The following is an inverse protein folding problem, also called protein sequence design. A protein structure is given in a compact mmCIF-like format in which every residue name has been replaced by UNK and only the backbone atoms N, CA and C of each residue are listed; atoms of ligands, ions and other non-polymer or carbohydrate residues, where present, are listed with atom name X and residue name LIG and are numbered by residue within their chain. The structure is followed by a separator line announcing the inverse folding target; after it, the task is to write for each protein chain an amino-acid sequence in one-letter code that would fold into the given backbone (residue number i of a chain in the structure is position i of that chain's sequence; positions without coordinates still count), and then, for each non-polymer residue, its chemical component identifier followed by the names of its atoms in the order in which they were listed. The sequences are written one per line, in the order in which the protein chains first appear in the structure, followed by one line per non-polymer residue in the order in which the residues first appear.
data_IF_656671769133
#
_entry.id   IF_656671769133
#
_cell.length_a   1.000
_cell.length_b   1.000
_cell.length_c   1.000
_cell.angle_alpha   90.00
_cell.angle_beta   90.00
_cell.angle_gamma   90.00
#
_symmetry.space_group_name_H-M   'P 1'
#
loop_
_entity.id
_entity.type
_entity.pdbx_description
1 polymer ?
#
# COMPACT_ATOMS: atom_id res chain seq x y z
N UNK A 1 20.50 29.92 12.92
CA UNK A 1 19.48 28.76 11.54
C UNK A 1 20.26 28.52 10.45
N UNK A 2 20.86 27.38 11.00
CA UNK A 2 22.11 26.65 9.61
C UNK A 2 20.46 25.93 9.26
N UNK A 3 20.01 25.54 7.83
CA UNK A 3 19.28 24.29 6.99
C UNK A 3 19.65 23.02 7.93
N UNK A 4 19.29 22.22 8.34
CA UNK A 4 19.32 20.80 8.62
C UNK A 4 20.16 19.94 7.86
N UNK A 5 21.31 19.31 8.06
CA UNK A 5 21.84 18.25 7.10
C UNK A 5 20.94 17.67 6.05
N UNK A 6 20.81 17.08 5.13
CA UNK A 6 20.33 16.83 4.15
C UNK A 6 19.78 15.42 4.82
N UNK A 7 18.66 14.75 4.12
CA UNK A 7 18.38 13.34 4.73
C UNK A 7 19.17 12.47 4.32
N UNK A 8 20.08 10.78 5.05
CA UNK A 8 20.48 10.68 4.09
C UNK A 8 19.82 9.68 3.22
N UNK A 9 21.08 9.66 1.92
CA UNK A 9 19.91 9.22 0.43
C UNK A 9 19.28 7.98 0.64
N UNK A 10 18.12 8.17 0.48
CA UNK A 10 17.59 6.70 0.41
C UNK A 10 17.89 5.71 -0.21
N UNK A 11 17.98 4.03 0.69
CA UNK A 11 19.14 3.41 -0.08
C UNK A 11 18.42 3.03 -1.82
N UNK A 12 19.33 2.83 -2.29
CA UNK A 12 18.70 2.77 -3.75
C UNK A 12 17.19 2.35 -4.45
N UNK A 13 16.04 2.05 -3.65
CA UNK A 13 14.92 2.05 -3.86
C UNK A 13 14.56 2.58 -5.18
N UNK A 14 14.79 3.89 -5.05
CA UNK A 14 13.88 4.50 -6.67
C UNK A 14 14.70 4.23 -8.34
N UNK A 15 15.52 3.80 -8.39
CA UNK A 15 16.98 3.08 -9.24
C UNK A 15 16.42 1.82 -9.89
N UNK A 16 15.73 0.81 -9.11
CA UNK A 16 15.15 -0.09 -8.99
C UNK A 16 13.85 -0.84 -9.46
N UNK A 17 12.59 0.17 -8.73
CA UNK A 17 11.12 -0.06 -9.11
C UNK A 17 10.80 0.42 -10.63
N UNK A 18 10.22 -0.86 -11.15
CA UNK A 18 9.48 -1.56 -12.04
C UNK A 18 8.82 -2.22 -11.60
N UNK A 19 6.99 -2.19 -11.90
CA UNK A 19 6.23 -2.94 -11.75
C UNK A 19 6.67 -4.16 -13.17
N UNK A 20 6.05 -5.18 -12.23
CA UNK A 20 6.53 -6.74 -13.32
C UNK A 20 5.49 -6.32 -14.20
N UNK A 21 6.03 -6.48 -15.71
CA UNK A 21 5.54 -6.95 -16.80
C UNK A 21 4.03 -7.83 -17.33
N UNK A 22 3.91 -8.12 -16.17
CA UNK A 22 2.58 -9.38 -16.25
C UNK A 22 2.47 -9.67 -15.07
N UNK A 23 1.27 -9.87 -14.71
CA UNK A 23 0.56 -10.02 -12.79
C UNK A 23 -0.62 -10.95 -13.32
N UNK A 24 -0.15 -11.99 -12.26
CA UNK A 24 -1.37 -13.34 -12.39
C UNK A 24 -2.00 -13.24 -10.93
N UNK A 25 -2.91 -13.44 -11.14
CA UNK A 25 -4.06 -13.76 -10.01
C UNK A 25 -4.12 -15.52 -9.53
N UNK A 26 -4.34 -15.79 -8.41
CA UNK A 26 -4.07 -17.23 -8.29
C UNK A 26 -5.45 -17.39 -7.08
N UNK A 27 -6.48 -18.25 -7.87
CA UNK A 27 -7.46 -18.64 -7.97
C UNK A 27 -7.90 -19.12 -6.44
N UNK A 28 -8.39 -18.62 -5.26
CA UNK A 28 -8.37 -19.26 -4.27
C UNK A 28 -9.48 -20.62 -3.87
N UNK A 29 -10.83 -21.06 -4.54
CA UNK A 29 -11.63 -21.73 -4.59
C UNK A 29 -12.02 -22.42 -5.76
N UNK A 30 -11.36 -22.55 -6.96
CA UNK A 30 -11.85 -22.62 -8.10
C UNK A 30 -13.13 -21.56 -8.96
N UNK A 31 -13.27 -21.83 -10.16
CA UNK A 31 -13.99 -21.20 -11.19
C UNK A 31 -13.11 -20.41 -12.42
N UNK A 32 -13.82 -19.75 -12.74
CA UNK A 32 -13.50 -19.01 -14.48
C UNK A 32 -12.56 -18.25 -14.59
N UNK A 33 -12.21 -17.83 -15.56
CA UNK A 33 -11.36 -16.36 -16.52
C UNK A 33 -12.85 -15.30 -16.18
N UNK A 34 -14.10 -15.62 -16.46
CA UNK A 34 -15.01 -14.58 -16.00
C UNK A 34 -15.03 -14.50 -14.62
N UNK A 35 -15.17 -15.32 -13.47
CA UNK A 35 -15.18 -14.97 -12.55
C UNK A 35 -13.76 -14.04 -11.80
N UNK A 36 -12.75 -14.15 -12.53
CA UNK A 36 -11.61 -13.25 -12.29
C UNK A 36 -11.46 -11.72 -13.36
N UNK A 37 -12.55 -11.94 -14.21
CA UNK A 37 -12.62 -10.81 -14.66
C UNK A 37 -13.56 -9.71 -13.64
N UNK A 38 -14.64 -9.98 -13.57
CA UNK A 38 -15.46 -9.77 -12.57
C UNK A 38 -14.98 -9.00 -10.90
N UNK A 39 -14.41 -9.92 -10.38
CA UNK A 39 -13.53 -9.61 -9.36
C UNK A 39 -12.32 -8.18 -9.12
N UNK A 40 -11.49 -8.35 -10.47
CA UNK A 40 -11.23 -7.03 -11.07
C UNK A 40 -11.33 -6.40 -11.87
N UNK A 41 -13.13 -6.00 -12.41
CA UNK A 41 -13.68 -5.52 -13.30
C UNK A 41 -12.50 -5.13 -14.38
N UNK A 42 -12.56 -6.00 -14.93
CA UNK A 42 -11.60 -6.41 -16.24
C UNK A 42 -12.63 -6.70 -17.18
N UNK A 43 -12.65 -6.44 -18.38
CA UNK A 43 -13.75 -6.39 -19.55
C UNK A 43 -13.12 -7.95 -19.80
N UNK A 44 -14.37 -8.74 -20.46
CA UNK A 44 -14.40 -9.93 -20.60
C UNK A 44 -13.58 -10.14 -22.06
N UNK A 45 -13.45 -9.45 -22.68
CA UNK A 45 -12.61 -9.19 -23.89
C UNK A 45 -10.67 -9.28 -23.85
N UNK A 46 -10.49 -8.27 -23.22
CA UNK A 46 -9.73 -8.17 -22.45
C UNK A 46 -8.68 -9.50 -21.48
N UNK A 47 -9.74 -9.59 -20.47
CA UNK A 47 -9.19 -11.30 -19.40
C UNK A 47 -8.81 -12.36 -20.55
N UNK A 48 -9.80 -12.74 -21.65
CA UNK A 48 -9.43 -13.41 -22.89
C UNK A 48 -8.31 -13.60 -23.10
N UNK A 49 -7.54 -11.99 -24.03
CA UNK A 49 -7.04 -11.75 -24.50
C UNK A 49 -5.30 -11.92 -23.84
N UNK A 50 -5.56 -11.81 -22.49
CA UNK A 50 -4.38 -12.02 -21.57
C UNK A 50 -4.47 -13.53 -21.02
N UNK A 51 -5.77 -13.94 -21.48
CA UNK A 51 -5.41 -15.79 -21.36
C UNK A 51 -5.58 -16.67 -22.78
N UNK A 52 -4.59 -16.64 -23.71
CA UNK A 52 -4.73 -17.80 -24.97
C UNK A 52 -4.95 -18.86 -24.34
N UNK A 53 -5.91 -19.26 -25.15
CA UNK A 53 -6.45 -21.00 -25.09
C UNK A 53 -7.21 -21.15 -23.82
N UNK A 54 -7.60 -19.97 -23.17
CA UNK A 54 -8.82 -20.18 -21.91
C UNK A 54 -10.01 -19.87 -22.24
N UNK A 55 -10.96 -20.20 -22.42
CA UNK A 55 -12.38 -19.76 -22.90
C UNK A 55 -12.71 -19.26 -21.43
N UNK A 56 -13.82 -18.72 -21.96
CA UNK A 56 -14.37 -17.63 -20.40
C UNK A 56 -15.30 -18.10 -19.47
N UNK A 57 -15.84 -19.15 -19.84
CA UNK A 57 -16.02 -19.97 -19.12
C UNK A 57 -15.77 -21.48 -18.30
N UNK A 58 -14.44 -21.50 -18.82
CA UNK A 58 -13.55 -22.61 -18.76
C UNK A 58 -13.56 -22.95 -17.06
N UNK A 59 -14.20 -23.80 -16.85
CA UNK A 59 -13.48 -23.79 -15.06
C UNK A 59 -12.49 -24.29 -14.69
N UNK A 60 -11.50 -23.56 -13.71
CA UNK A 60 -10.46 -24.00 -13.50
C UNK A 60 -10.28 -23.90 -11.72
N UNK A 61 -9.64 -25.46 -11.55
CA UNK A 61 -9.34 -25.74 -10.32
C UNK A 61 -8.78 -24.45 -9.41
N UNK A 62 -8.74 -24.26 -7.77
CA UNK A 62 -8.17 -23.97 -7.04
C UNK A 62 -6.71 -23.74 -6.96
N UNK A 63 -6.18 -22.77 -7.22
CA UNK A 63 -4.22 -22.54 -7.03
C UNK A 63 -4.28 -22.27 -8.86
N UNK A 64 -4.80 -22.19 -9.78
CA UNK A 64 -4.66 -22.14 -11.48
C UNK A 64 -4.14 -20.27 -11.16
N UNK A 65 -3.68 -20.44 -12.41
CA UNK A 65 -2.57 -19.07 -12.08
C UNK A 65 -3.74 -18.44 -14.05
N UNK A 66 -3.77 -17.14 -13.62
CA UNK A 66 -5.13 -16.26 -14.41
C UNK A 66 -4.17 -14.92 -14.91
N UNK A 67 -3.95 -14.63 -15.72
CA UNK A 67 -2.79 -13.43 -15.99
C UNK A 67 -4.15 -12.13 -15.67
N UNK A 68 -3.72 -11.14 -15.35
CA UNK A 68 -5.03 -9.94 -14.94
C UNK A 68 -4.20 -8.57 -15.20
N UNK A 69 -2.92 -8.62 -15.63
CA UNK A 69 -2.10 -7.70 -15.92
C UNK A 69 -1.21 -8.14 -17.36
N UNK A 70 -1.00 -7.33 -18.37
CA UNK A 70 -0.03 -7.34 -19.22
C UNK A 70 0.66 -6.15 -19.61
N UNK A 71 1.56 -5.28 -19.40
CA UNK A 71 2.01 -4.06 -19.51
C UNK A 71 1.90 -3.67 -20.75
N UNK A 72 1.39 -3.15 -21.11
CA UNK A 72 0.94 -1.97 -22.10
C UNK A 72 2.14 -1.03 -22.60
N UNK A 73 3.25 -1.20 -23.61
CA UNK A 73 4.61 -0.06 -23.86
C UNK A 73 4.08 1.20 -24.21
N UNK A 74 3.23 1.02 -24.93
CA UNK A 74 2.44 2.45 -25.21
C UNK A 74 1.83 3.15 -24.10
N UNK A 75 1.02 2.31 -22.98
CA UNK A 75 0.08 2.98 -21.77
C UNK A 75 1.03 3.36 -20.68
N UNK A 76 0.92 4.70 -20.45
CA UNK A 76 1.63 5.47 -19.58
C UNK A 76 1.03 5.18 -17.59
N UNK A 77 1.53 4.56 -16.78
CA UNK A 77 0.78 4.76 -15.91
C UNK A 77 1.22 6.29 -14.71
N UNK A 78 -0.16 6.47 -14.93
CA UNK A 78 -0.32 8.09 -14.18
C UNK A 78 -1.44 8.34 -12.95
N UNK A 79 -1.29 8.50 -11.84
CA UNK A 79 -1.80 9.59 -10.66
C UNK A 79 -2.20 10.31 -11.88
N UNK A 80 -3.88 10.64 -11.73
CA UNK A 80 -4.23 12.26 -12.53
C UNK A 80 -4.98 13.18 -11.49
N UNK A 81 -4.67 14.17 -10.76
CA UNK A 81 -5.64 15.13 -9.87
C UNK A 81 -5.05 15.13 -8.67
N UNK A 82 -6.18 14.91 -7.71
CA UNK A 82 -5.54 15.20 -6.18
C UNK A 82 -5.98 13.69 -5.62
N UNK A 83 -5.65 13.27 -4.44
CA UNK A 83 -6.18 12.11 -3.96
C UNK A 83 -7.63 11.81 -3.55
N UNK A 84 -8.36 12.98 -3.09
CA UNK A 84 -9.66 13.15 -3.17
C UNK A 84 -10.74 13.52 -3.77
N UNK A 85 -9.80 13.75 -5.10
CA UNK A 85 -10.91 14.31 -6.53
C UNK A 85 -9.84 13.96 -7.63
N UNK A 86 -9.95 12.70 -8.13
CA UNK A 86 -8.97 12.43 -9.02
C UNK A 86 -9.16 11.04 -9.90
N UNK A 87 -8.02 10.80 -10.59
CA UNK A 87 -8.30 9.72 -11.68
C UNK A 87 -7.07 8.49 -12.01
N UNK A 88 -6.93 7.65 -12.13
CA UNK A 88 -5.77 6.47 -12.21
C UNK A 88 -6.31 6.09 -13.40
N UNK A 89 -5.13 6.04 -14.49
CA UNK A 89 -4.59 5.73 -15.74
C UNK A 89 -3.27 4.64 -15.90
N UNK A 90 -3.42 4.02 -16.95
CA UNK A 90 -2.21 2.41 -16.70
C UNK A 90 -2.38 1.82 -15.58
N UNK A 91 -3.21 1.77 -15.01
CA UNK A 91 -3.42 0.86 -13.38
C UNK A 91 -3.16 -0.12 -13.56
N UNK A 92 -2.34 -1.02 -12.57
CA UNK A 92 -1.86 -1.89 -11.94
C UNK A 92 -2.04 -2.63 -10.82
N UNK A 93 -2.66 -3.66 -11.06
CA UNK A 93 -3.14 -4.39 -9.74
C UNK A 93 -1.98 -4.91 -8.67
N UNK A 94 -2.58 -5.02 -7.76
CA UNK A 94 -1.20 -5.81 -6.31
C UNK A 94 -2.26 -6.87 -6.65
N UNK A 95 -1.41 -7.92 -6.32
CA UNK A 95 -1.70 -9.15 -6.03
C UNK A 95 -0.79 -9.72 -4.27
N UNK A 96 -1.17 -11.05 -4.31
CA UNK A 96 -0.82 -11.61 -3.07
C UNK A 96 0.59 -11.99 -3.23
N UNK A 97 1.75 -11.64 -2.25
CA UNK A 97 3.42 -11.81 -2.39
C UNK A 97 3.82 -12.11 -1.53
N UNK A 98 5.13 -12.20 -1.54
CA UNK A 98 6.09 -12.15 0.23
C UNK A 98 5.51 -11.46 1.09
N UNK A 99 5.35 -11.28 1.74
CA UNK A 99 5.29 -10.84 3.06
C UNK A 99 4.34 -9.48 3.48
N UNK A 100 2.84 -10.21 2.24
CA UNK A 100 1.59 -9.74 2.35
C UNK A 100 0.56 -10.57 1.77
N UNK A 101 -0.53 -10.28 2.33
CA UNK A 101 -1.76 -11.15 2.39
C UNK A 101 -3.08 -9.87 2.09
N UNK A 102 -3.66 -10.29 0.91
CA UNK A 102 -4.91 -9.09 0.23
C UNK A 102 -6.01 -9.56 0.99
N UNK A 103 -6.45 -9.11 1.99
CA UNK A 103 -8.04 -8.15 2.67
C UNK A 103 -8.94 -7.66 1.90
N UNK A 104 -8.83 -7.42 0.83
CA UNK A 104 -9.68 -6.14 0.21
C UNK A 104 -10.30 -7.36 -0.89
N UNK A 105 -11.03 -6.58 -2.28
CA UNK A 105 -11.77 -7.17 -2.75
C UNK A 105 -11.09 -6.82 -3.91
N UNK A 106 -10.26 -7.51 -5.07
CA UNK A 106 -9.97 -7.01 -5.95
C UNK A 106 -9.85 -5.78 -6.90
N UNK A 107 -11.13 -5.61 -7.59
CA UNK A 107 -11.63 -4.31 -7.83
C UNK A 107 -10.96 -3.03 -7.31
N UNK A 108 -10.49 -3.12 -5.94
CA UNK A 108 -10.22 -1.72 -4.90
C UNK A 108 -8.83 -2.24 -5.13
N UNK A 109 -7.89 -3.13 -5.71
CA UNK A 109 -6.56 -3.28 -5.43
C UNK A 109 -5.41 -2.49 -6.63
N UNK A 110 -5.92 -1.39 -7.34
CA UNK A 110 -5.11 -0.82 -8.36
C UNK A 110 -4.67 0.17 -7.68
N UNK A 111 -3.91 0.43 -8.63
CA UNK A 111 -2.48 1.89 -8.10
C UNK A 111 -1.87 1.92 -9.27
N UNK A 112 -0.77 3.18 -9.16
CA UNK A 112 0.01 3.67 -10.38
C UNK A 112 0.79 2.52 -10.44
N UNK A 113 1.79 2.20 -11.52
CA UNK A 113 2.80 1.34 -11.57
C UNK A 113 4.04 1.15 -10.34
N UNK A 114 4.03 2.34 -10.04
CA UNK A 114 5.13 3.22 -9.09
C UNK A 114 4.51 3.14 -7.70
N UNK A 115 3.84 3.17 -7.45
CA UNK A 115 3.03 2.68 -6.01
C UNK A 115 2.99 1.10 -6.21
N UNK A 116 2.33 0.72 -6.89
CA UNK A 116 2.29 -1.34 -6.76
C UNK A 116 3.98 -1.58 -6.83
N UNK A 117 4.65 -1.12 -7.63
CA UNK A 117 6.25 -1.86 -7.73
C UNK A 117 7.04 -1.36 -6.34
N UNK A 118 6.62 -0.26 -6.11
CA UNK A 118 7.30 0.15 -4.66
C UNK A 118 6.92 -0.36 -3.25
N UNK A 119 4.99 -0.23 -2.80
CA UNK A 119 5.19 -1.52 -2.29
C UNK A 119 5.57 -2.65 -2.07
N UNK A 120 5.50 -3.52 -3.60
CA UNK A 120 5.52 -4.93 -3.73
C UNK A 120 7.32 -4.98 -3.20
N UNK A 121 8.11 -4.17 -3.30
CA UNK A 121 9.30 -4.37 -2.90
C UNK A 121 9.71 -3.82 -1.11
N UNK A 122 8.80 -3.04 -0.67
CA UNK A 122 8.91 -3.07 0.44
C UNK A 122 8.52 -4.10 1.34
N UNK A 123 7.41 -4.67 1.02
CA UNK A 123 6.82 -5.96 1.39
C UNK A 123 7.74 -7.59 0.88
N UNK A 124 8.38 -7.49 0.12
CA UNK A 124 9.33 -8.65 0.04
C UNK A 124 10.42 -8.42 0.82
N UNK A 125 10.82 -7.00 0.86
CA UNK A 125 11.79 -6.58 2.07
C UNK A 125 11.54 -7.16 3.27
N UNK A 126 10.49 -6.46 3.68
CA UNK A 126 9.57 -7.18 4.98
C UNK A 126 9.82 -8.54 5.22
N UNK A 127 9.40 -8.83 4.11
CA UNK A 127 9.69 -10.87 4.24
C UNK A 127 10.81 -11.18 4.74
N UNK A 128 11.93 -10.97 4.20
CA UNK A 128 13.40 -11.15 3.71
C UNK A 128 14.06 -11.46 5.22
N UNK A 129 13.27 -9.94 6.28
CA UNK A 129 13.47 -10.20 7.37
C UNK A 129 13.61 -11.61 8.67
N UNK A 130 12.65 -12.21 7.60
CA UNK A 130 12.57 -13.85 8.32
C UNK A 130 11.37 -14.10 8.61
N UNK A 131 11.11 -14.64 10.09
CA UNK A 131 9.58 -14.76 10.34
C UNK A 131 8.67 -13.68 11.02
N UNK A 132 8.53 -13.13 10.29
CA UNK A 132 7.41 -11.78 10.06
C UNK A 132 6.23 -12.46 9.75
N UNK A 133 5.34 -11.38 10.72
CA UNK A 133 3.47 -11.31 10.32
C UNK A 133 3.54 -10.54 8.92
N UNK A 134 2.95 -11.51 8.13
CA UNK A 134 2.70 -10.65 6.87
C UNK A 134 1.53 -9.56 7.34
N UNK A 135 2.18 -8.27 5.95
CA UNK A 135 1.11 -6.96 6.15
C UNK A 135 -0.25 -7.26 5.81
N UNK A 136 -1.38 -7.04 6.18
CA UNK A 136 -2.52 -7.10 5.06
C UNK A 136 -2.42 -5.94 4.57
N UNK A 137 -2.96 -6.07 3.24
CA UNK A 137 -2.98 -5.36 2.51
C UNK A 137 -4.54 -5.14 2.38
N UNK A 138 -4.72 -3.63 2.27
CA UNK A 138 -6.40 -3.04 2.25
C UNK A 138 -6.68 -2.20 0.94
N UNK A 139 -7.54 -1.45 1.10
CA UNK A 139 -8.16 -0.93 -0.42
C UNK A 139 -7.13 0.16 -0.97
N UNK A 140 -6.69 0.23 -2.27
CA UNK A 140 -5.72 0.70 -3.18
C UNK A 140 -6.79 1.54 -3.94
N UNK A 141 -6.90 2.16 -4.67
CA UNK A 141 -7.73 2.64 -5.93
C UNK A 141 -8.70 1.22 -6.91
N UNK A 142 -9.55 1.96 -7.08
CA UNK A 142 -10.27 1.44 -8.46
C UNK A 142 -9.56 1.76 -9.45
N UNK A 143 -9.77 0.58 -10.72
CA UNK A 143 -9.18 0.51 -11.91
C UNK A 143 -9.16 1.83 -12.34
N UNK A 144 -9.91 2.64 -12.36
CA UNK A 144 -10.10 4.05 -13.47
C UNK A 144 -9.75 4.78 -12.35
N UNK A 145 -9.69 4.72 -11.13
CA UNK A 145 -9.49 5.87 -9.87
C UNK A 145 -11.13 5.98 -9.56
N UNK A 146 -10.93 7.58 -9.22
CA UNK A 146 -12.30 8.20 -8.77
C UNK A 146 -12.97 7.45 -7.69
N UNK A 147 -14.48 8.21 -7.08
CA UNK A 147 -14.70 8.21 -5.75
C UNK A 147 -14.70 6.53 -5.57
N UNK A 148 -14.52 6.15 -4.11
CA UNK A 148 -14.22 4.91 -3.51
C UNK A 148 -14.92 4.64 -2.16
N UNK A 149 -15.69 4.83 -2.21
CA UNK A 149 -16.86 4.53 -0.66
C UNK A 149 -16.07 3.62 -0.09
N UNK A 150 -16.31 3.64 1.52
CA UNK A 150 -16.36 5.17 2.24
C UNK A 150 -15.07 5.86 2.23
N UNK A 151 -14.47 5.87 1.60
CA UNK A 151 -13.03 6.39 1.80
C UNK A 151 -13.36 7.99 1.19
N UNK A 152 -12.47 9.11 1.64
CA UNK A 152 -12.50 10.26 1.35
C UNK A 152 -11.55 10.61 0.02
N UNK A 153 -10.14 9.43 0.50
CA UNK A 153 -9.25 9.47 -0.66
C UNK A 153 -9.29 8.11 -1.29
N UNK A 154 -8.27 8.25 -2.06
CA UNK A 154 -7.70 6.74 -2.63
C UNK A 154 -8.42 6.47 -4.10
N UNK A 155 -8.60 8.11 -4.80
CA UNK A 155 -8.73 7.85 -5.94
C UNK A 155 -7.81 7.98 -7.15
N UNK A 156 -6.70 8.61 -6.80
CA UNK A 156 -5.78 8.77 -7.90
C UNK A 156 -4.64 7.67 -7.80
N UNK A 157 -4.56 6.55 -7.20
CA UNK A 157 -4.04 5.29 -6.79
C UNK A 157 -2.55 5.48 -6.39
N UNK A 158 -2.64 5.95 -5.58
CA UNK A 158 -1.14 6.62 -4.30
C UNK A 158 -1.74 6.29 -3.19
N UNK A 159 -2.81 6.01 -2.96
CA UNK A 159 -2.93 5.86 -1.96
C UNK A 159 -3.53 4.45 -1.29
N UNK A 160 -2.59 3.58 -0.02
CA UNK A 160 -3.04 2.29 0.64
C UNK A 160 -3.14 1.88 1.67
N UNK A 161 -4.15 0.83 1.89
CA UNK A 161 -4.39 1.27 3.60
C UNK A 161 -3.90 -0.28 3.71
N UNK A 162 -2.74 -0.25 4.57
CA UNK A 162 -2.23 -1.95 5.52
C UNK A 162 -2.54 -1.96 6.91
N UNK A 163 -2.43 -3.10 7.16
CA UNK A 163 -2.47 -3.60 8.73
C UNK A 163 -1.37 -3.18 9.59
N UNK A 164 -1.63 -2.62 10.83
CA UNK A 164 -0.42 -2.94 11.90
C UNK A 164 -0.23 -4.29 11.92
N UNK A 165 1.26 -4.02 12.41
CA UNK A 165 1.36 -5.85 13.28
C UNK A 165 1.25 -5.99 14.24
N UNK A 166 0.41 -6.78 14.87
CA UNK A 166 -0.53 -7.31 15.61
C UNK A 166 0.22 -8.29 16.72
N UNK A 167 0.05 -8.21 17.68
CA UNK A 167 0.56 -9.29 18.82
C UNK A 167 -0.70 -10.55 19.02
N UNK A 168 -0.60 -11.19 17.87
CA UNK A 168 -1.34 -12.29 17.57
C UNK A 168 -2.45 -13.75 18.64
N UNK A 169 -3.01 -13.38 19.37
CA UNK A 169 -2.89 -14.42 20.47
C UNK A 169 -2.92 -16.16 19.69
N UNK A 170 -2.65 -17.26 20.47
CA UNK A 170 -2.23 -18.12 19.57
C UNK A 170 -3.62 -18.64 19.59
N UNK A 171 -3.91 -19.07 17.97
CA UNK A 171 -5.17 -19.79 17.14
C UNK A 171 -5.70 -18.79 16.44
N UNK A 172 -5.64 -17.52 16.46
CA UNK A 172 -6.38 -16.35 16.00
C UNK A 172 -5.77 -16.60 14.59
N UNK A 173 -6.97 -16.03 13.88
CA UNK A 173 -6.36 -15.95 12.22
C UNK A 173 -6.58 -14.21 11.95
N UNK A 174 -5.39 -14.05 11.52
CA UNK A 174 -4.98 -12.96 11.10
C UNK A 174 -5.61 -11.86 10.13
N UNK A 175 -6.05 -10.57 10.89
CA UNK A 175 -7.70 -10.21 10.18
C UNK A 175 -7.39 -8.59 10.62
N UNK A 176 -8.40 -7.29 10.17
CA UNK A 176 -8.57 -6.48 9.88
C UNK A 176 -9.06 -5.93 11.85
N UNK A 177 -8.46 -5.58 12.63
CA UNK A 177 -8.51 -5.22 14.14
C UNK A 177 -8.13 -4.07 14.40
N UNK A 178 -9.33 -3.29 15.46
CA UNK A 178 -8.72 -2.06 16.18
C UNK A 178 -7.28 -2.08 16.74
N UNK A 179 -6.40 -1.29 17.25
CA UNK A 179 -5.18 -1.51 17.64
C UNK A 179 -5.40 -0.89 19.30
N UNK A 180 -4.28 -1.48 20.24
CA UNK A 180 -4.56 -0.38 21.48
C UNK A 180 -3.26 -0.75 22.11
N UNK A 181 -2.89 -0.78 23.56
CA UNK A 181 -1.34 -1.12 23.96
C UNK A 181 -1.71 -2.32 24.29
N UNK A 182 -2.16 -3.62 24.21
CA UNK A 182 -2.45 -4.86 24.91
C UNK A 182 -2.28 -5.57 22.83
N UNK A 183 -3.01 -5.01 22.01
CA UNK A 183 -2.79 -5.95 21.37
C UNK A 183 -1.89 -5.41 19.93
N UNK A 184 -0.88 -4.13 20.01
CA UNK A 184 -0.34 -4.00 19.07
C UNK A 184 1.19 -4.19 19.41
N UNK A 185 1.59 -4.70 18.22
CA UNK A 185 3.09 -5.00 17.97
C UNK A 185 4.08 -3.75 17.81
N UNK A 186 4.56 -2.87 18.85
CA UNK A 186 4.72 -1.51 18.14
C UNK A 186 6.10 -1.46 17.54
N UNK A 187 7.10 -2.58 18.38
CA UNK A 187 8.55 -3.07 17.72
C UNK A 187 8.20 -2.90 15.81
N UNK A 188 7.62 -4.13 15.53
CA UNK A 188 7.06 -4.72 14.26
C UNK A 188 6.43 -3.27 13.55
N UNK A 189 5.71 -2.71 14.09
CA UNK A 189 4.91 -1.70 13.42
C UNK A 189 6.14 -0.37 13.49
N UNK A 190 6.75 0.04 14.27
CA UNK A 190 7.79 0.93 14.14
C UNK A 190 8.71 0.40 13.04
N UNK A 191 9.00 -0.55 12.95
CA UNK A 191 9.98 -1.22 11.88
C UNK A 191 9.42 -1.12 10.39
N UNK A 192 8.24 -1.17 10.34
CA UNK A 192 7.33 -1.35 8.80
C UNK A 192 7.20 0.50 8.71
N UNK A 193 6.83 1.33 9.65
CA UNK A 193 6.88 2.50 9.17
C UNK A 193 8.27 3.41 9.02
N UNK A 194 9.61 2.63 9.88
CA UNK A 194 10.99 2.87 9.62
C UNK A 194 11.49 2.62 7.94
N UNK A 195 10.71 1.14 7.23
CA UNK A 195 10.91 0.81 5.93
C UNK A 195 10.50 1.57 5.29
N UNK A 196 8.52 1.84 5.17
CA UNK A 196 8.17 2.73 4.07
C UNK A 196 8.71 4.13 4.18
N UNK A 197 9.29 4.59 5.68
CA UNK A 197 10.21 6.07 5.12
C UNK A 197 11.82 6.52 4.51
N UNK A 198 12.31 4.69 4.85
CA UNK A 198 13.49 4.93 3.67
C UNK A 198 13.61 4.78 2.27
N UNK A 199 12.57 4.25 1.96
CA UNK A 199 12.16 4.61 0.60
C UNK A 199 12.05 5.64 0.12
N UNK A 200 12.02 6.81 0.75
CA UNK A 200 11.83 8.70 0.16
C UNK A 200 10.57 8.46 -0.71
N UNK A 201 10.09 7.80 -0.67
CA UNK A 201 8.38 8.08 -1.11
C UNK A 201 7.23 8.22 -0.89
N UNK A 202 7.16 7.98 0.12
CA UNK A 202 6.01 8.30 1.25
C UNK A 202 5.65 9.82 1.16
N UNK A 203 4.62 10.31 0.94
CA UNK A 203 4.04 11.91 1.48
C UNK A 203 3.73 11.96 2.52
N UNK A 204 2.49 10.99 2.96
CA UNK A 204 2.04 11.00 4.74
C UNK A 204 1.94 10.12 4.58
N UNK A 205 1.40 9.49 6.10
CA UNK A 205 1.02 8.53 6.46
C UNK A 205 -0.20 8.54 7.56
N UNK A 206 -1.25 7.90 7.86
CA UNK A 206 -2.26 8.18 8.36
C UNK A 206 -2.50 7.18 10.13
N UNK A 207 -2.51 7.75 10.89
CA UNK A 207 -2.49 6.96 12.06
C UNK A 207 -3.24 7.24 12.97
N UNK A 208 -4.26 6.91 13.90
CA UNK A 208 -5.21 7.91 14.87
C UNK A 208 -3.63 8.35 16.05
N UNK A 209 -4.26 8.96 16.65
CA UNK A 209 -3.21 9.68 17.81
C UNK A 209 -3.40 8.83 19.11
N UNK A 210 -4.51 8.06 19.18
CA UNK A 210 -4.24 7.28 20.02
C UNK A 210 -3.00 5.78 20.07
N UNK A 211 -2.76 5.51 18.77
CA UNK A 211 -2.07 4.53 18.19
C UNK A 211 -0.01 5.33 18.52
N UNK A 212 -0.53 6.52 17.73
CA UNK A 212 0.84 7.27 17.88
C UNK A 212 1.12 7.55 18.78
N UNK A 213 0.69 7.65 19.67
CA UNK A 213 1.12 7.72 21.48
C UNK A 213 1.51 6.23 21.84
N UNK A 214 1.25 5.23 21.53
CA UNK A 214 1.79 4.08 21.75
C UNK A 214 3.34 3.85 21.21
N UNK A 215 2.85 3.93 19.77
CA UNK A 215 4.69 4.47 18.68
C UNK A 215 5.47 5.04 19.48
N UNK A 216 5.15 6.24 19.42
CA UNK A 216 6.00 7.43 20.39
C UNK A 216 6.95 6.94 21.44
N UNK A 217 5.70 6.44 22.58
CA UNK A 217 6.21 5.86 23.47
C UNK A 217 7.30 4.46 23.36
N UNK A 218 7.12 3.33 22.68
CA UNK A 218 7.76 2.67 21.99
C UNK A 218 8.87 3.53 21.89
N UNK A 219 9.32 4.64 20.68
CA UNK A 219 10.68 4.78 20.01
C UNK A 219 11.45 5.44 20.94
N UNK A 220 10.35 6.24 21.45
CA UNK A 220 11.39 7.05 22.83
C UNK A 220 12.17 6.41 23.72
N UNK A 221 11.18 4.99 24.25
CA UNK A 221 12.06 3.94 25.04
C UNK A 221 12.98 3.24 24.95
N UNK A 222 13.41 2.92 23.19
CA UNK A 222 13.90 2.20 22.78
C UNK A 222 15.28 3.18 22.32
N UNK A 223 15.09 4.12 22.02
CA UNK A 223 16.04 5.26 21.24
C UNK A 223 16.29 4.76 20.15
N UNK A 224 15.36 4.39 19.52
CA UNK A 224 15.57 4.06 17.95
C UNK A 224 15.74 5.20 17.22
N UNK A 225 15.10 6.21 17.34
CA UNK A 225 15.80 7.79 16.08
C UNK A 225 15.85 8.62 17.61
N UNK A 226 16.71 9.77 17.55
CA UNK A 226 17.04 10.48 18.35
C UNK A 226 15.76 11.62 18.75
N UNK A 227 15.46 11.87 20.31
CA UNK A 227 14.63 12.56 20.62
C UNK A 227 13.75 14.08 19.88
N UNK A 228 15.06 14.34 19.71
CA UNK A 228 15.34 15.53 18.22
C UNK A 228 14.15 15.27 16.93
N UNK A 229 14.19 14.00 16.63
CA UNK A 229 13.59 13.62 15.53
C UNK A 229 12.12 13.33 15.26
N UNK A 230 12.02 12.54 16.49
CA UNK A 230 10.27 12.13 16.71
C UNK A 230 9.32 13.21 16.39
N UNK A 231 9.40 14.32 16.58
CA UNK A 231 8.51 15.60 15.83
C UNK A 231 8.62 15.55 14.42
N UNK A 232 9.48 15.02 13.46
CA UNK A 232 9.43 14.50 11.77
C UNK A 232 8.82 13.47 11.57
N UNK A 233 8.85 12.37 12.46
CA UNK A 233 8.14 10.72 12.34
C UNK A 233 6.57 11.29 12.74
N UNK A 234 6.39 11.62 13.82
CA UNK A 234 5.14 11.75 14.57
C UNK A 234 4.29 13.18 14.96
N UNK A 235 2.97 13.62 14.61
CA UNK A 235 2.74 14.59 14.81
C UNK A 235 2.22 14.47 16.33
N UNK A 236 1.89 13.27 16.86
CA UNK A 236 1.95 13.63 18.46
C UNK A 236 3.23 13.79 19.29
N UNK A 237 3.48 14.58 20.48
CA UNK A 237 2.54 14.81 21.09
C UNK A 237 2.02 16.29 20.74
N UNK A 238 2.49 17.00 20.20
CA UNK A 238 2.59 18.43 20.17
C UNK A 238 2.05 19.02 18.82
N UNK A 239 1.75 18.25 17.99
CA UNK A 239 1.53 18.92 16.62
C UNK A 239 2.43 19.20 15.57
N UNK A 240 3.29 18.66 14.57
CA UNK A 240 4.11 19.09 13.58
C UNK A 240 3.59 18.73 12.58
N UNK A 241 3.94 20.20 11.80
CA UNK A 241 3.18 20.14 10.45
C UNK A 241 3.70 18.89 9.48
N UNK A 242 5.45 19.34 9.70
CA UNK A 242 6.18 18.36 8.32
C UNK A 242 6.36 17.17 9.14
N UNK A 243 5.38 16.68 10.14
CA UNK A 243 5.16 15.09 10.55
C UNK A 243 5.14 13.95 9.41
N UNK A 244 5.43 13.29 8.86
CA UNK A 244 5.34 11.88 8.27
C UNK A 244 3.94 11.44 8.50
N UNK A 245 3.66 11.14 10.13
CA UNK A 245 2.70 10.44 10.66
C UNK A 245 2.01 11.67 11.14
N UNK A 246 0.92 11.64 9.99
CA UNK A 246 -0.53 12.59 11.16
C UNK A 246 -1.70 11.94 11.23
N UNK A 247 -2.59 12.70 12.35
CA UNK A 247 -3.61 12.31 12.72
C UNK A 247 -5.03 12.14 11.62
N UNK A 248 -5.27 11.21 11.40
CA UNK A 248 -6.65 11.66 11.00
C UNK A 248 -7.16 10.13 11.81
N UNK A 249 -8.77 10.64 12.56
CA UNK A 249 -10.00 10.10 13.51
C UNK A 249 -10.28 8.94 12.31
N UNK A 250 -10.13 7.38 13.53
CA UNK A 250 -10.94 6.27 12.85
C UNK A 250 -9.62 5.35 11.74
N UNK A 251 -8.39 5.72 11.86
CA UNK A 251 -7.23 5.32 11.83
C UNK A 251 -6.49 4.66 12.74
N UNK A 252 -7.36 3.57 13.58
CA UNK A 252 -6.80 2.85 14.88
C UNK A 252 -6.44 1.17 14.42
N UNK A 253 -7.63 0.94 12.90
CA UNK A 253 -7.42 -0.14 12.66
C UNK A 253 -6.50 -0.51 11.24
N UNK A 254 -5.88 0.47 10.83
CA UNK A 254 -5.24 0.40 9.64
C UNK A 254 -4.70 1.70 9.62
N UNK A 255 -3.33 1.44 8.98
CA UNK A 255 -2.01 2.58 8.37
C UNK A 255 -2.94 3.21 6.89
N UNK A 256 -2.70 4.49 6.66
CA UNK A 256 -3.16 4.71 5.31
C UNK A 256 -1.66 4.93 4.93
N UNK A 257 -1.51 5.25 3.65
CA UNK A 257 -0.09 5.18 3.12
C UNK A 257 -0.34 6.09 2.03
N UNK A 258 0.03 7.11 1.77
CA UNK A 258 0.37 7.82 0.26
C UNK A 258 1.58 8.10 -0.22
N UNK A 259 1.46 7.73 -1.21
CA UNK A 259 3.40 7.50 -2.10
C UNK A 259 3.23 9.45 -2.68
N UNK A 260 4.71 9.44 -2.65
CA UNK A 260 4.60 10.84 -3.47
C UNK A 260 4.56 10.93 -5.35
N UNK A 261 4.17 11.91 -6.12
CA UNK A 261 3.64 11.82 -7.08
C UNK A 261 4.95 11.72 -7.86
N UNK A 262 5.29 11.11 -9.12
CA UNK A 262 6.52 10.94 -9.74
C UNK A 262 6.81 12.27 -10.74
N UNK A 263 8.16 12.21 -11.01
CA UNK A 263 8.26 13.01 -12.18
C UNK A 263 7.52 13.37 -13.19
N UNK A 264 7.27 12.10 -13.88
CA UNK A 264 6.67 11.76 -15.08
C UNK A 264 4.94 11.75 -15.17
N UNK A 265 4.47 11.93 -13.62
CA UNK A 265 2.66 12.24 -13.59
C UNK A 265 2.69 13.79 -13.49
N UNK A 266 2.70 14.45 -14.69
CA UNK A 266 2.48 15.85 -14.78
C UNK A 266 1.23 16.83 -14.38
N UNK A 267 0.38 15.65 -14.56
CA UNK A 267 -1.08 15.93 -13.89
C UNK A 267 -1.60 15.33 -12.26
N UNK A 268 -0.34 14.85 -11.67
CA UNK A 268 -0.35 14.56 -10.56
C UNK A 268 -0.35 15.74 -9.67
N UNK A 269 -1.11 15.91 -8.37
CA UNK A 269 -1.26 16.67 -7.10
C UNK A 269 -1.29 16.51 -5.66
N UNK A 270 -0.36 16.85 -4.99
CA UNK A 270 -0.24 16.65 -3.47
C UNK A 270 -1.16 18.37 -3.33
N UNK A 271 -1.09 17.54 -1.81
CA UNK A 271 -1.79 19.00 -0.98
C UNK A 271 -1.09 19.71 0.22
N UNK A 272 -0.22 19.92 -0.76
CA UNK A 272 0.71 20.64 0.29
C UNK A 272 1.76 21.42 -0.73
N UNK A 273 0.84 21.90 -1.85
CA UNK A 273 1.65 23.02 -2.68
C UNK A 273 0.23 23.98 -2.38
#
# INVERSE_FOLDING_TARGET
DEPPPPEPPPEGWATDVAAPDKIAYTIRRGGSIKNVANLFKIYHHEITALNPGVTLEQELPPNSKVVVYEKDEDESSESVGYPSDGSLEGAVPMVEGPGRVLKMIPWKSWGTAHTVALLDQVLRRWAERGKVQPVLVGNMAARTGGRLEPHSTHQSGRDVDISYIQKLPEGEELNWREMNAQNLDAEETWALLQLLRSTGQVEVIFIDTSIQKLLYDHAKAKGTVPESELPRWLQYPKGHRSALVKHVKGHVDHIHVRFRCQPHETRCKSRDD
#
